data_IF_502955272414
#
_entry.id   IF_502955272414
#
_cell.length_a   1.000
_cell.length_b   1.000
_cell.length_c   1.000
_cell.angle_alpha   90.00
_cell.angle_beta   90.00
_cell.angle_gamma   90.00
#
_symmetry.space_group_name_H-M   'P 1'
#
loop_
_entity.id
_entity.type
_entity.pdbx_description
1 polymer ?
#
# COMPACT_ATOMS: atom_id res chain seq x y z
N UNK A 1 -9.39 -24.47 -22.99
CA UNK A 1 -10.41 -23.98 -21.83
C UNK A 1 -8.86 -23.94 -20.63
N UNK A 2 -8.21 -22.67 -20.53
CA UNK A 2 -6.79 -22.54 -19.76
C UNK A 2 -7.24 -21.71 -18.88
N UNK A 3 -7.17 -22.07 -17.67
CA UNK A 3 -7.29 -21.35 -16.15
C UNK A 3 -5.89 -20.28 -16.35
N UNK A 4 -6.26 -19.28 -16.72
CA UNK A 4 -5.06 -18.09 -16.33
C UNK A 4 -5.66 -17.20 -15.01
N UNK A 5 -4.47 -17.34 -14.11
CA UNK A 5 -4.87 -16.78 -12.93
C UNK A 5 -5.42 -15.46 -12.93
N UNK A 6 -6.77 -15.31 -12.84
CA UNK A 6 -7.76 -13.96 -12.31
C UNK A 6 -8.29 -13.81 -11.12
N UNK A 7 -7.55 -14.05 -9.72
CA UNK A 7 -7.88 -12.44 -9.25
C UNK A 7 -7.36 -12.41 -7.91
N UNK A 8 -7.74 -13.78 -7.43
CA UNK A 8 -7.09 -14.12 -5.90
C UNK A 8 -8.44 -15.49 -6.02
N UNK A 9 -9.49 -15.36 -6.28
CA UNK A 9 -10.21 -16.39 -6.54
C UNK A 9 -9.77 -17.90 -7.04
N UNK A 10 -8.75 -18.07 -7.66
CA UNK A 10 -7.87 -19.42 -7.98
C UNK A 10 -6.92 -19.84 -7.03
N UNK A 11 -7.48 -19.23 -5.50
CA UNK A 11 -6.37 -19.69 -4.30
C UNK A 11 -6.05 -20.99 -4.34
N UNK A 12 -4.75 -21.23 -4.23
CA UNK A 12 -3.86 -22.79 -3.51
C UNK A 12 -5.02 -23.40 -2.84
N UNK A 13 -5.25 -24.45 -2.74
CA UNK A 13 -6.20 -25.33 -1.82
C UNK A 13 -5.17 -25.53 -0.44
N UNK A 14 -3.62 -25.56 -0.37
CA UNK A 14 -2.75 -25.76 0.38
C UNK A 14 -2.95 -24.23 1.65
N UNK A 15 -3.27 -23.10 1.55
CA UNK A 15 -3.50 -22.16 1.89
C UNK A 15 -4.33 -22.26 3.20
N UNK A 16 -5.67 -23.12 2.46
CA UNK A 16 -7.06 -23.33 3.22
C UNK A 16 -6.96 -23.81 4.85
N UNK A 17 -5.31 -24.49 4.85
CA UNK A 17 -5.07 -24.74 6.25
C UNK A 17 -4.31 -23.66 7.28
N UNK A 18 -3.70 -22.56 6.88
CA UNK A 18 -3.05 -21.45 7.28
C UNK A 18 -4.03 -20.86 8.45
N UNK A 19 -3.49 -20.71 9.65
CA UNK A 19 -4.17 -20.37 10.48
C UNK A 19 -5.33 -18.76 10.17
N UNK A 20 -6.16 -18.54 10.39
CA UNK A 20 -7.14 -17.44 10.80
C UNK A 20 -6.90 -16.64 8.88
N UNK A 21 -6.70 -18.04 7.97
CA UNK A 21 -7.00 -17.89 6.28
C UNK A 21 -8.54 -17.32 6.29
N UNK A 22 -9.21 -18.60 6.00
CA UNK A 22 -10.54 -18.75 6.18
C UNK A 22 -11.78 -17.72 6.86
N UNK A 23 -11.48 -16.99 7.98
CA UNK A 23 -11.80 -16.04 8.83
C UNK A 23 -11.16 -15.21 9.40
N UNK A 24 -11.79 -13.90 9.93
CA UNK A 24 -11.00 -13.20 10.75
C UNK A 24 -10.68 -13.79 12.40
N UNK A 25 -9.49 -13.19 12.95
CA UNK A 25 -9.42 -13.82 14.50
C UNK A 25 -10.61 -13.19 15.16
N UNK A 26 -10.72 -14.16 16.28
CA UNK A 26 -12.19 -13.46 17.08
C UNK A 26 -11.57 -12.85 18.29
N UNK A 27 -10.31 -12.45 18.23
CA UNK A 27 -9.61 -11.36 19.16
C UNK A 27 -9.56 -9.94 18.34
N UNK A 28 -10.17 -8.99 19.16
CA UNK A 28 -9.46 -7.61 18.40
C UNK A 28 -7.45 -7.67 18.11
N UNK A 29 -7.12 -6.81 16.97
CA UNK A 29 -5.98 -6.87 16.42
C UNK A 29 -5.46 -5.77 15.92
N UNK A 30 -4.27 -5.54 16.08
CA UNK A 30 -3.67 -4.09 15.19
C UNK A 30 -3.02 -4.40 13.78
N UNK A 31 -3.24 -3.86 12.71
CA UNK A 31 -2.64 -3.75 11.89
C UNK A 31 -0.98 -3.16 12.12
N UNK A 32 0.14 -3.84 11.29
CA UNK A 32 1.67 -3.45 11.87
C UNK A 32 1.98 -2.95 10.47
N UNK A 33 1.47 -1.63 10.02
CA UNK A 33 1.67 -0.90 9.31
C UNK A 33 3.26 -0.29 8.98
N UNK A 34 3.65 0.31 10.15
CA UNK A 34 4.79 0.94 10.26
C UNK A 34 6.07 -0.30 10.07
N UNK A 35 6.07 -1.10 11.13
CA UNK A 35 6.72 -2.18 11.00
C UNK A 35 6.95 -2.63 9.74
N UNK A 36 6.00 -3.04 8.88
CA UNK A 36 6.07 -3.19 7.29
C UNK A 36 6.47 -2.33 6.33
N UNK A 37 5.70 -1.20 6.36
CA UNK A 37 6.59 -0.18 4.82
C UNK A 37 7.63 0.66 5.97
N UNK A 38 7.45 0.97 6.85
CA UNK A 38 8.96 1.75 7.49
C UNK A 38 8.18 3.03 7.72
N UNK A 39 8.54 3.31 8.62
CA UNK A 39 8.39 5.50 8.84
C UNK A 39 7.91 6.22 8.20
N UNK A 40 8.88 6.41 7.17
CA UNK A 40 8.25 7.47 5.98
C UNK A 40 6.87 7.27 5.58
N UNK A 41 6.86 5.89 5.21
CA UNK A 41 5.77 5.89 4.54
C UNK A 41 4.39 5.43 4.96
N UNK A 42 4.79 5.46 6.38
CA UNK A 42 3.34 5.31 7.74
C UNK A 42 2.92 6.52 8.07
N UNK A 43 4.33 8.00 7.88
CA UNK A 43 3.91 8.93 8.13
C UNK A 43 3.45 9.73 7.30
N UNK A 44 3.45 9.13 5.69
CA UNK A 44 3.16 9.91 4.74
C UNK A 44 1.10 9.48 4.25
N UNK A 45 1.26 7.72 5.09
CA UNK A 45 -0.25 7.77 5.13
C UNK A 45 -0.99 7.60 6.19
N UNK A 46 -0.27 8.34 6.91
CA UNK A 46 -0.85 8.75 8.18
C UNK A 46 -1.82 10.62 8.29
N UNK A 47 -0.62 10.96 7.02
CA UNK A 47 -1.38 12.46 7.15
C UNK A 47 -2.27 12.42 5.73
N UNK A 48 -2.28 11.20 5.40
CA UNK A 48 -4.17 11.08 4.41
C UNK A 48 -5.44 11.22 5.29
N UNK A 49 -5.02 12.15 5.69
CA UNK A 49 -7.06 12.66 6.87
C UNK A 49 -7.19 13.94 6.16
N UNK A 50 -9.03 14.09 6.75
CA UNK A 50 -9.22 15.13 6.53
C UNK A 50 -9.08 15.49 5.08
N UNK A 51 -9.25 17.27 4.79
CA UNK A 51 -9.30 17.32 3.24
C UNK A 51 -8.00 17.63 3.20
N UNK A 52 -7.73 17.59 1.75
CA UNK A 52 -6.43 17.21 1.19
C UNK A 52 -6.52 17.23 -0.45
N UNK A 53 -5.09 18.21 -0.86
CA UNK A 53 -4.34 18.38 -0.29
C UNK A 53 -4.65 19.88 1.00
N UNK A 54 -3.73 19.50 2.10
CA UNK A 54 -3.97 20.89 2.76
C UNK A 54 -3.07 22.30 2.50
N UNK A 55 -3.56 23.38 2.10
CA UNK A 55 -3.22 24.24 1.57
C UNK A 55 -2.43 25.56 2.89
N UNK A 56 -1.96 26.53 3.03
CA UNK A 56 -1.70 27.56 3.94
C UNK A 56 -2.73 28.32 4.47
N UNK A 57 -3.55 28.71 3.26
CA UNK A 57 -4.75 29.73 3.28
C UNK A 57 -5.68 28.88 4.39
N UNK A 58 -5.96 27.68 4.20
CA UNK A 58 -7.24 27.20 4.58
C UNK A 58 -6.53 26.95 6.38
N UNK A 59 -4.80 26.49 6.37
CA UNK A 59 -4.57 26.38 8.03
C UNK A 59 -4.45 28.05 8.95
N UNK A 60 -4.60 29.24 7.93
CA UNK A 60 -4.09 30.38 8.14
C UNK A 60 -5.83 30.71 9.18
N UNK A 61 -6.54 29.94 8.52
CA UNK A 61 -8.29 30.12 9.00
C UNK A 61 -8.43 29.40 10.14
N UNK A 62 -7.45 28.51 10.93
CA UNK A 62 -7.77 27.78 12.04
C UNK A 62 -7.67 29.07 12.93
N UNK A 63 -9.24 28.60 13.97
CA UNK A 63 -8.91 29.36 15.30
C UNK A 63 -8.34 29.00 16.94
N UNK A 64 -8.28 27.67 16.40
CA UNK A 64 -7.79 26.72 17.10
C UNK A 64 -5.84 26.49 16.90
N UNK A 65 -5.45 27.03 18.36
CA UNK A 65 -3.99 27.00 18.18
C UNK A 65 -3.70 25.95 19.46
N UNK A 66 -2.33 25.13 19.40
CA UNK A 66 -1.88 24.52 20.10
C UNK A 66 0.05 24.55 19.99
N UNK A 67 0.24 25.27 21.18
CA UNK A 67 1.71 25.94 21.50
C UNK A 67 2.18 27.30 20.48
N UNK A 68 1.10 27.76 19.88
CA UNK A 68 0.94 29.01 18.70
C UNK A 68 0.87 28.37 17.42
N UNK A 69 0.67 26.91 17.39
CA UNK A 69 0.68 26.46 15.63
C UNK A 69 -0.85 25.93 15.56
N UNK A 70 -1.32 26.35 14.48
CA UNK A 70 -3.08 26.59 13.85
C UNK A 70 -2.98 24.38 14.22
N UNK A 71 -4.40 24.50 14.58
CA UNK A 71 -5.06 23.40 14.79
C UNK A 71 -5.94 22.64 13.51
N UNK A 72 -5.78 22.34 12.80
CA UNK A 72 -7.08 21.59 11.58
C UNK A 72 -7.09 19.92 11.98
N UNK A 73 -8.37 19.69 11.90
CA UNK A 73 -8.83 18.10 12.56
C UNK A 73 -9.00 17.64 11.25
N UNK A 74 -9.36 16.32 11.32
CA UNK A 74 -10.33 15.36 10.19
C UNK A 74 -11.37 16.29 9.97
N UNK A 75 -12.08 16.78 10.33
CA UNK A 75 -13.15 17.32 9.98
C UNK A 75 -13.11 18.95 9.57
N UNK A 76 -13.82 19.72 8.57
CA UNK A 76 -13.19 20.82 8.67
C UNK A 76 -13.91 21.40 9.36
N UNK A 77 -13.28 23.13 9.18
CA UNK A 77 -13.55 24.00 10.23
C UNK A 77 -15.04 24.52 9.54
N UNK A 78 -15.58 25.27 10.34
CA UNK A 78 -16.86 26.46 9.61
C UNK A 78 -16.36 27.24 8.29
N UNK A 79 -14.91 27.65 8.79
CA UNK A 79 -14.41 29.19 8.01
C UNK A 79 -13.61 27.83 7.12
N UNK A 80 -13.27 26.88 6.99
CA UNK A 80 -12.65 26.04 6.15
C UNK A 80 -13.81 25.67 4.72
N UNK A 81 -15.04 25.71 5.83
CA UNK A 81 -16.11 25.35 4.58
C UNK A 81 -16.84 26.38 3.71
N UNK A 82 -16.79 27.90 4.35
CA UNK A 82 -16.79 28.96 3.45
C UNK A 82 -15.92 29.34 2.56
N UNK A 83 -15.64 29.26 2.85
CA UNK A 83 -13.67 29.18 1.65
C UNK A 83 -13.68 28.27 0.84
N UNK A 84 -14.13 26.92 1.05
CA UNK A 84 -14.27 26.00 0.32
C UNK A 84 -15.70 26.29 -0.38
N UNK A 85 -16.97 26.71 -0.36
CA UNK A 85 -18.01 27.07 -0.97
C UNK A 85 -17.61 28.54 -1.55
N UNK A 86 -16.76 29.11 -1.33
CA UNK A 86 -17.04 30.10 -1.94
C UNK A 86 -15.91 29.87 -2.96
N UNK A 87 -15.12 29.14 -2.94
CA UNK A 87 -14.23 29.00 -3.99
C UNK A 87 -15.16 27.74 -5.34
N UNK A 88 -15.98 27.52 -4.49
CA UNK A 88 -16.74 26.50 -5.44
C UNK A 88 -16.24 24.89 -5.46
N UNK A 89 -15.81 24.48 -4.50
CA UNK A 89 -15.04 23.19 -4.92
C UNK A 89 -15.75 22.33 -4.57
N UNK A 90 -15.13 20.97 -5.15
CA UNK A 90 -16.21 19.60 -5.12
C UNK A 90 -15.19 18.84 -4.39
N UNK A 91 -15.48 18.17 -4.16
CA UNK A 91 -14.54 16.80 -2.93
C UNK A 91 -14.78 15.27 -3.52
N UNK A 92 -13.73 14.75 -3.72
CA UNK A 92 -13.89 12.92 -3.59
C UNK A 92 -13.47 12.25 -2.92
N UNK A 93 -14.50 11.47 -1.74
CA UNK A 93 -14.22 10.64 -0.55
C UNK A 93 -12.95 9.61 -1.06
N UNK A 94 -12.12 9.83 -0.50
CA UNK A 94 -10.98 8.47 -1.04
C UNK A 94 -10.48 7.75 0.73
N UNK A 95 -10.46 6.49 0.49
CA UNK A 95 -10.37 5.55 1.26
C UNK A 95 -8.89 4.84 1.18
N UNK A 96 -7.96 5.24 2.18
CA UNK A 96 -6.99 4.25 2.01
C UNK A 96 -6.85 2.99 2.93
N UNK A 97 -6.76 2.01 1.87
CA UNK A 97 -7.37 0.27 2.04
C UNK A 97 -5.91 -0.12 2.57
N UNK A 98 -5.80 -1.18 3.36
CA UNK A 98 -4.50 -1.69 3.87
C UNK A 98 -5.19 -3.68 3.55
N UNK A 99 -4.67 -4.32 3.50
CA UNK A 99 -4.93 -5.95 3.35
C UNK A 99 -4.20 -6.64 3.74
N UNK A 100 -4.30 -7.37 4.73
CA UNK A 100 -3.35 -8.07 5.58
C UNK A 100 -3.46 -9.69 4.98
N UNK A 101 -2.04 -10.25 4.93
CA UNK A 101 -2.07 -11.75 4.24
C UNK A 101 -1.57 -12.66 5.34
N UNK A 102 -2.02 -12.58 6.77
CA UNK A 102 -1.70 -13.13 7.72
C UNK A 102 -1.55 -12.76 9.26
N UNK A 103 -1.62 -13.09 10.15
CA UNK A 103 -1.72 -12.94 11.77
C UNK A 103 -0.55 -13.40 12.75
N UNK A 104 0.22 -12.50 13.32
CA UNK A 104 1.36 -12.64 14.36
C UNK A 104 0.82 -12.38 15.58
N UNK A 105 1.16 -13.19 16.89
CA UNK A 105 1.17 -12.44 18.22
C UNK A 105 2.35 -11.58 18.24
N UNK A 106 3.14 -10.59 18.69
CA UNK A 106 3.84 -10.31 19.45
C UNK A 106 3.68 -9.88 20.83
N UNK A 107 4.72 -9.79 21.72
CA UNK A 107 4.03 -9.08 22.95
C UNK A 107 2.72 -9.18 23.08
N UNK A 108 2.29 -10.54 23.11
CA UNK A 108 0.89 -10.35 23.63
C UNK A 108 -0.53 -9.97 23.14
N UNK A 109 -0.16 -9.04 21.97
CA UNK A 109 -0.78 -8.49 21.23
C UNK A 109 -1.32 -9.17 19.80
N UNK A 110 -2.06 -9.41 18.92
CA UNK A 110 -2.15 -9.82 17.59
C UNK A 110 -2.22 -9.01 16.60
N UNK A 111 -1.32 -9.08 15.81
CA UNK A 111 -1.42 -7.98 14.56
C UNK A 111 -1.62 -9.11 13.37
N UNK A 112 -2.63 -8.11 12.56
CA UNK A 112 -2.21 -8.04 11.30
C UNK A 112 -1.14 -8.13 10.35
N UNK A 113 -0.88 -8.70 9.45
CA UNK A 113 0.57 -8.21 8.64
C UNK A 113 0.27 -7.85 7.40
N UNK A 114 0.49 -6.61 6.58
CA UNK A 114 0.10 -6.13 5.48
C UNK A 114 0.66 -6.60 4.26
N UNK A 115 -0.16 -6.69 3.16
CA UNK A 115 0.88 -7.39 2.20
C UNK A 115 0.23 -6.02 0.65
N UNK A 116 -0.85 -5.11 0.93
CA UNK A 116 -1.08 -4.78 0.14
C UNK A 116 -1.66 -2.70 0.74
N UNK A 117 -1.12 -1.84 0.12
CA UNK A 117 -1.54 -0.55 0.67
C UNK A 117 -2.34 0.09 -0.68
N UNK A 118 -3.11 0.60 -1.10
CA UNK A 118 -3.95 1.53 -1.92
C UNK A 118 -5.35 2.49 -1.04
N UNK A 119 -4.74 3.29 -2.43
CA UNK A 119 -6.03 4.47 -2.01
C UNK A 119 -7.29 4.20 -3.24
N UNK A 120 -8.61 3.98 -2.94
CA UNK A 120 -9.40 4.31 -3.69
C UNK A 120 -10.77 5.44 -3.24
N UNK A 121 -11.50 5.44 -4.23
CA UNK A 121 -12.30 6.76 -3.86
C UNK A 121 -13.81 5.92 -3.88
N UNK A 122 -14.54 6.29 -2.66
CA UNK A 122 -15.86 6.19 -2.70
C UNK A 122 -16.66 6.53 -4.25
N UNK A 123 -17.91 5.71 -4.42
CA UNK A 123 -18.22 5.65 -5.71
C UNK A 123 -19.71 5.68 -5.54
N UNK A 124 -20.68 5.68 -6.64
CA UNK A 124 -21.50 6.06 -6.77
C UNK A 124 -21.94 5.25 -8.13
N UNK A 125 -23.00 4.11 -8.24
CA UNK A 125 -23.37 3.83 -9.44
C UNK A 125 -21.66 3.26 -10.58
N UNK A 126 -20.37 2.99 -10.08
CA UNK A 126 -19.79 2.47 -10.83
C UNK A 126 -18.71 3.59 -11.11
N UNK A 127 -18.99 5.10 -10.39
CA UNK A 127 -18.41 5.49 -10.53
C UNK A 127 -17.69 6.58 -9.43
N UNK A 128 -16.41 7.39 -9.74
CA UNK A 128 -16.31 8.13 -8.52
C UNK A 128 -16.95 9.07 -7.70
N UNK A 129 -17.95 9.02 -6.74
CA UNK A 129 -18.79 10.08 -6.19
C UNK A 129 -18.02 11.67 -6.29
N UNK A 130 -18.87 12.52 -6.46
CA UNK A 130 -18.25 13.87 -6.26
C UNK A 130 -19.55 14.18 -5.25
N UNK A 131 -18.98 15.35 -4.28
CA UNK A 131 -19.39 15.37 -2.80
C UNK A 131 -19.57 17.28 -3.36
N UNK A 132 -20.73 17.46 -3.30
CA UNK A 132 -20.25 19.25 -2.82
C UNK A 132 -20.25 19.25 -1.28
N UNK A 133 -19.62 20.94 -1.09
CA UNK A 133 -19.12 21.70 0.31
C UNK A 133 -20.00 20.62 1.18
N UNK A 134 -21.49 21.22 1.17
CA UNK A 134 -22.68 20.99 2.14
C UNK A 134 -22.51 19.22 2.53
N UNK A 135 -22.08 18.54 1.35
CA UNK A 135 -21.60 16.98 1.86
C UNK A 135 -20.98 16.64 3.05
N UNK A 136 -19.71 17.42 2.62
CA UNK A 136 -18.33 17.43 3.44
C UNK A 136 -18.64 18.14 5.29
N UNK A 137 -19.82 19.24 5.21
CA UNK A 137 -20.02 20.02 6.42
C UNK A 137 -20.70 18.99 7.23
N UNK A 138 -21.21 17.87 6.24
CA UNK A 138 -22.33 17.04 7.19
C UNK A 138 -21.99 15.92 7.62
N UNK A 139 -20.61 15.67 6.89
CA UNK A 139 -20.27 13.71 6.93
C UNK A 139 -19.21 13.98 8.16
N UNK A 140 -19.20 13.59 9.29
CA UNK A 140 -18.24 13.44 10.35
C UNK A 140 -17.29 12.08 9.89
N UNK A 141 -16.43 12.92 9.40
CA UNK A 141 -15.33 11.72 8.86
C UNK A 141 -15.22 11.08 9.79
N UNK A 142 -14.84 11.62 11.45
CA UNK A 142 -13.84 11.19 12.41
C UNK A 142 -14.98 9.79 12.82
N UNK A 143 -15.87 9.87 13.35
CA UNK A 143 -17.27 8.85 13.57
C UNK A 143 -17.07 8.18 11.94
N UNK A 144 -16.84 7.99 10.98
CA UNK A 144 -16.66 7.21 9.63
C UNK A 144 -15.82 6.46 10.29
N UNK A 145 -14.47 6.93 10.60
CA UNK A 145 -13.01 5.76 10.98
C UNK A 145 -13.46 5.13 12.21
N UNK A 146 -14.02 6.01 13.30
CA UNK A 146 -13.81 5.25 14.41
C UNK A 146 -14.98 3.73 14.51
N UNK A 147 -15.79 3.92 12.94
CA UNK A 147 -16.77 2.92 12.89
C UNK A 147 -15.82 1.80 12.38
N UNK A 148 -14.58 1.75 12.25
CA UNK A 148 -13.82 0.79 11.58
C UNK A 148 -14.26 0.36 9.95
N UNK A 149 -14.37 1.29 9.21
CA UNK A 149 -14.98 1.19 7.67
C UNK A 149 -13.72 0.01 6.94
N UNK A 150 -14.60 -1.02 6.44
CA UNK A 150 -14.06 -2.15 5.66
C UNK A 150 -14.84 -2.48 4.47
N UNK A 151 -13.80 -3.19 3.41
CA UNK A 151 -14.69 -4.05 2.58
C UNK A 151 -14.37 -5.11 2.69
N UNK A 152 -15.27 -5.80 2.36
CA UNK A 152 -15.36 -7.49 2.18
C UNK A 152 -15.29 -8.09 0.87
N UNK A 153 -14.76 -9.04 0.52
CA UNK A 153 -14.15 -10.23 -0.38
C UNK A 153 -13.26 -8.50 -2.01
N UNK A 154 -12.68 -7.62 -0.64
CA UNK A 154 -11.99 -6.49 -1.62
C UNK A 154 -10.64 -7.31 -2.23
N UNK A 155 -10.68 -6.97 -3.82
CA UNK A 155 -9.42 -7.54 -4.24
C UNK A 155 -8.55 -6.72 -4.87
N UNK A 156 -7.25 -6.23 -4.32
CA UNK A 156 -6.18 -4.69 -4.63
C UNK A 156 -5.69 -5.15 -5.90
N UNK A 157 -5.85 -6.13 -6.50
CA UNK A 157 -4.90 -6.86 -8.19
C UNK A 157 -6.47 -6.42 -9.06
N UNK A 158 -6.93 -6.04 -8.82
CA UNK A 158 -8.23 -5.91 -9.59
C UNK A 158 -8.99 -4.86 -9.12
N UNK A 159 -10.86 -4.76 -9.81
CA UNK A 159 -11.34 -3.35 -9.45
C UNK A 159 -12.63 -3.76 -8.54
N UNK A 160 -12.57 -5.30 -7.89
CA UNK A 160 -13.70 -5.92 -7.31
C UNK A 160 -13.71 -5.91 -6.06
N UNK A 161 -15.14 -5.24 -5.29
CA UNK A 161 -14.95 -5.86 -3.92
C UNK A 161 -16.38 -6.32 -3.67
N UNK A 162 -17.23 -7.14 -2.55
CA UNK A 162 -18.23 -7.26 -2.67
C UNK A 162 -19.56 -6.75 -1.65
N UNK A 163 -18.96 -5.95 -0.92
CA UNK A 163 -19.98 -5.21 -0.02
C UNK A 163 -18.44 -4.15 0.70
N UNK A 164 -18.78 -2.57 1.12
CA UNK A 164 -18.38 -1.94 2.11
C UNK A 164 -19.62 -1.69 3.21
N UNK A 165 -18.79 -1.76 4.27
CA UNK A 165 -19.13 -1.77 5.73
C UNK A 165 -18.41 -0.58 6.28
N UNK A 166 -19.69 0.03 6.87
CA UNK A 166 -18.99 0.64 8.23
C UNK A 166 -19.67 0.55 9.75
N UNK A 167 -19.00 0.85 10.98
CA UNK A 167 -19.88 0.56 12.27
C UNK A 167 -19.97 -1.30 12.50
N UNK A 168 -20.03 -1.44 13.78
CA UNK A 168 -20.38 -3.09 14.13
C UNK A 168 -21.12 -4.12 13.26
N UNK A 169 -20.62 -4.23 11.68
CA UNK A 169 -21.01 -4.98 11.00
C UNK A 169 -19.99 -6.24 10.72
N UNK A 170 -20.37 -7.28 11.62
CA UNK A 170 -19.11 -8.46 11.30
C UNK A 170 -19.08 -8.78 9.44
N UNK A 171 -17.77 -9.16 9.83
CA UNK A 171 -17.00 -9.90 8.40
C UNK A 171 -17.70 -11.25 8.32
N UNK A 172 -18.44 -11.45 7.43
CA UNK A 172 -19.17 -12.77 7.10
C UNK A 172 -17.86 -13.83 7.31
N UNK A 173 -18.39 -15.14 8.03
CA UNK A 173 -17.52 -16.33 7.96
C UNK A 173 -16.74 -16.77 6.76
N UNK A 174 -17.98 -16.72 5.68
CA UNK A 174 -17.09 -16.95 4.08
C UNK A 174 -16.37 -16.42 3.55
N UNK A 175 -15.26 -14.96 4.37
CA UNK A 175 -14.92 -14.31 3.33
C UNK A 175 -13.26 -14.29 3.95
N UNK A 176 -12.55 -14.68 3.09
CA UNK A 176 -11.08 -15.04 3.63
C UNK A 176 -11.13 -13.63 4.12
N UNK A 177 -9.46 -13.85 5.24
CA UNK A 177 -8.50 -12.45 5.80
C UNK A 177 -8.67 -11.40 4.81
N UNK A 178 -7.25 -12.89 3.55
CA UNK A 178 -7.05 -11.66 2.64
C UNK A 178 -7.56 -10.65 1.46
N UNK A 179 -9.26 -11.21 1.52
CA UNK A 179 -9.59 -9.91 1.12
C UNK A 179 -10.61 -9.23 1.68
N UNK A 180 -10.36 -9.01 2.63
CA UNK A 180 -10.55 -7.96 3.79
C UNK A 180 -9.69 -6.70 3.69
N UNK A 181 -10.22 -5.56 3.08
CA UNK A 181 -9.62 -4.49 2.97
C UNK A 181 -10.01 -3.34 3.83
N UNK A 182 -9.05 -3.67 5.03
CA UNK A 182 -9.52 -2.19 6.15
C UNK A 182 -9.32 -0.76 5.85
N UNK A 183 -9.70 -0.14 5.74
CA UNK A 183 -9.59 1.30 5.67
C UNK A 183 -9.25 2.07 6.99
N UNK A 184 -7.83 2.35 6.74
CA UNK A 184 -7.26 2.65 7.85
C UNK A 184 -7.04 4.07 8.04
N UNK A 185 -7.39 4.92 6.53
CA UNK A 185 -7.62 6.37 6.59
C UNK A 185 -8.91 6.80 5.82
N UNK A 186 -9.03 8.06 5.90
CA UNK A 186 -9.79 8.39 4.42
C UNK A 186 -9.31 9.57 4.64
N UNK A 187 -9.68 10.46 3.32
CA UNK A 187 -9.53 11.61 3.30
C UNK A 187 -10.34 12.34 1.98
N UNK A 188 -11.04 13.64 2.07
CA UNK A 188 -11.57 14.22 0.90
C UNK A 188 -10.63 15.10 -0.16
N UNK A 189 -10.33 14.73 -1.06
CA UNK A 189 -9.82 14.97 -1.63
C UNK A 189 -10.57 16.26 -2.83
N UNK A 190 -9.64 17.83 -2.56
CA UNK A 190 -10.33 19.03 -3.46
C UNK A 190 -10.26 19.01 -4.92
N UNK A 191 -11.54 19.52 -5.52
CA UNK A 191 -11.08 19.73 -7.02
C UNK A 191 -10.14 20.51 -7.32
N UNK A 192 -9.77 21.19 -6.30
CA UNK A 192 -9.41 22.67 -6.64
C UNK A 192 -8.38 22.90 -5.51
N UNK A 193 -7.19 23.44 -5.71
CA UNK A 193 -5.86 23.53 -5.00
C UNK A 193 -4.89 24.88 -5.68
N UNK A 194 -3.51 25.25 -4.98
CA UNK A 194 -3.09 25.82 -5.53
C UNK A 194 -1.84 24.88 -4.94
N UNK A 195 -0.76 24.38 -6.02
CA UNK A 195 0.29 23.76 -5.80
C UNK A 195 1.16 24.71 -5.32
N UNK A 196 1.50 25.73 -5.00
CA UNK A 196 2.04 26.85 -4.19
C UNK A 196 1.84 26.62 -3.12
N UNK A 197 0.38 26.28 -2.72
CA UNK A 197 0.29 27.38 -1.80
C UNK A 197 0.03 25.95 -0.75
N UNK A 198 0.12 24.57 -1.26
CA UNK A 198 0.30 22.95 -0.46
C UNK A 198 1.05 23.16 0.39
N UNK A 199 0.65 22.90 2.14
CA UNK A 199 1.85 22.59 2.72
C UNK A 199 2.35 21.46 2.71
N UNK A 200 3.68 20.91 3.22
CA UNK A 200 4.51 19.92 3.34
C UNK A 200 4.21 18.99 4.47
N UNK A 201 3.69 17.96 4.61
CA UNK A 201 3.44 17.22 5.79
C UNK A 201 4.78 16.95 6.55
N UNK A 202 4.47 18.12 7.94
CA UNK A 202 5.64 17.92 9.22
C UNK A 202 6.85 17.30 9.51
N UNK A 203 5.49 15.68 9.72
CA UNK A 203 6.79 14.49 10.22
C UNK A 203 7.55 13.93 8.91
N UNK A 204 7.01 13.84 7.74
CA UNK A 204 7.68 13.62 6.55
C UNK A 204 8.78 14.09 6.13
N UNK A 205 8.42 15.65 6.53
CA UNK A 205 9.98 16.32 6.08
C UNK A 205 10.82 16.32 6.95
N UNK A 206 10.47 16.34 8.60
CA UNK A 206 12.05 15.94 9.00
C UNK A 206 12.66 14.35 8.69
N UNK A 207 12.21 13.84 8.29
CA UNK A 207 12.78 12.59 7.45
C UNK A 207 13.83 12.95 6.07
N UNK A 208 13.12 13.92 5.61
CA UNK A 208 13.94 14.60 4.10
C UNK A 208 15.36 15.11 4.51
N UNK A 209 15.47 15.46 5.76
CA UNK A 209 16.29 16.67 6.06
C UNK A 209 16.45 17.82 5.44
N UNK A 210 17.37 18.48 4.94
CA UNK A 210 17.37 19.63 4.12
C UNK A 210 17.35 20.21 2.27
N UNK A 211 17.12 18.58 1.92
CA UNK A 211 17.40 18.20 0.83
C UNK A 211 16.05 18.89 -0.15
N UNK A 212 16.32 20.39 -0.62
CA UNK A 212 15.05 20.83 -1.12
C UNK A 212 14.48 19.87 -2.51
N UNK A 213 15.87 19.43 -3.33
CA UNK A 213 15.66 18.08 -4.12
C UNK A 213 14.68 16.95 -4.18
N UNK A 214 14.60 16.45 -3.02
CA UNK A 214 14.31 15.45 -2.73
C UNK A 214 12.50 15.97 -2.28
N UNK A 215 12.86 16.59 -1.58
CA UNK A 215 11.22 17.39 -0.95
C UNK A 215 10.39 17.70 -2.37
N UNK A 216 11.09 17.77 -3.38
CA UNK A 216 10.54 18.43 -4.62
C UNK A 216 9.99 17.13 -5.26
N UNK A 217 10.80 15.75 -4.89
CA UNK A 217 10.42 14.64 -6.27
C UNK A 217 9.31 13.95 -4.78
N UNK A 218 9.35 14.11 -3.99
CA UNK A 218 8.31 13.78 -3.08
C UNK A 218 6.89 14.30 -2.91
N UNK A 219 7.22 15.58 -3.59
CA UNK A 219 5.73 16.58 -3.59
C UNK A 219 5.27 16.16 -4.93
N UNK A 220 6.14 16.19 -6.16
CA UNK A 220 5.58 15.52 -7.12
C UNK A 220 4.84 14.14 -7.40
N UNK A 221 5.50 13.16 -6.20
CA UNK A 221 4.65 12.30 -6.22
C UNK A 221 3.50 11.97 -5.61
N UNK A 222 3.30 12.84 -4.49
CA UNK A 222 1.84 13.13 -3.71
C UNK A 222 1.21 14.09 -4.86
N UNK A 223 1.56 14.91 -5.53
CA UNK A 223 0.64 15.63 -6.28
C UNK A 223 0.03 14.80 -7.27
N UNK A 224 0.97 13.75 -7.96
CA UNK A 224 0.11 12.89 -8.99
C UNK A 224 -0.14 11.47 -8.70
N UNK A 225 -0.12 11.35 -7.56
CA UNK A 225 -0.80 9.81 -6.61
C UNK A 225 -1.64 10.07 -5.91
N UNK A 226 -1.60 10.76 -4.86
CA UNK A 226 -2.90 10.96 -3.71
C UNK A 226 -3.76 12.45 -4.13
N UNK A 227 -3.04 13.58 -4.42
CA UNK A 227 -3.84 14.66 -5.40
C UNK A 227 -4.62 14.60 -6.40
N UNK A 228 -4.63 13.29 -7.58
CA UNK A 228 -4.76 13.64 -8.30
C UNK A 228 -6.18 13.24 -8.91
N UNK A 229 -7.35 13.57 -9.04
CA UNK A 229 -8.55 13.55 -8.80
C UNK A 229 -8.82 12.05 -9.68
N UNK A 230 -9.51 11.06 -9.08
CA UNK A 230 -10.12 10.17 -9.68
C UNK A 230 -10.82 9.95 -11.04
N UNK A 231 -10.81 9.24 -12.22
CA UNK A 231 -11.43 9.42 -13.04
C UNK A 231 -12.20 8.53 -13.18
N UNK A 232 -11.65 7.02 -12.84
CA UNK A 232 -12.75 5.97 -12.43
C UNK A 232 -12.04 5.32 -11.28
N UNK A 233 -12.55 4.08 -10.90
CA UNK A 233 -12.45 3.55 -9.28
C UNK A 233 -11.69 2.61 -9.26
N UNK A 234 -10.32 2.36 -10.04
CA UNK A 234 -9.23 1.47 -9.88
C UNK A 234 -8.50 1.81 -8.46
N UNK A 235 -8.28 1.10 -7.91
CA UNK A 235 -7.88 0.98 -6.69
C UNK A 235 -6.20 1.78 -7.40
N UNK A 236 -5.19 2.45 -6.48
CA UNK A 236 -3.77 2.95 -6.79
C UNK A 236 -3.34 2.78 -5.90
N UNK A 237 -2.51 1.62 -6.39
CA UNK A 237 -1.54 1.00 -5.42
C UNK A 237 -0.54 1.93 -4.54
N UNK A 238 0.14 1.39 -3.61
CA UNK A 238 0.42 2.58 -2.86
C UNK A 238 1.82 1.62 -2.62
N UNK A 239 1.79 0.50 -1.91
CA UNK A 239 2.76 -0.41 -1.53
C UNK A 239 2.03 -1.89 -1.42
N UNK A 240 3.08 -2.39 -1.65
CA UNK A 240 2.65 -4.33 -1.60
C UNK A 240 2.52 -5.26 -2.79
N UNK A 241 2.41 -6.49 -2.57
CA UNK A 241 2.92 -7.38 -3.79
C UNK A 241 1.65 -7.24 -5.17
N UNK A 242 2.14 -7.05 -6.40
CA UNK A 242 2.01 -6.80 -7.39
C UNK A 242 0.62 -8.04 -8.13
N UNK A 243 1.26 -8.61 -8.19
CA UNK A 243 0.23 -10.36 -8.44
C UNK A 243 -0.30 -10.72 -7.56
N UNK A 244 -1.47 -11.85 -7.36
CA UNK A 244 -1.74 -13.22 -6.87
C UNK A 244 -1.03 -13.88 -6.25
N UNK A 245 -0.25 -14.27 -7.39
CA UNK A 245 0.65 -15.29 -6.87
C UNK A 245 2.37 -15.07 -6.25
N UNK A 246 2.25 -13.80 -5.51
CA UNK A 246 3.29 -12.89 -4.84
C UNK A 246 2.62 -13.30 -3.75
N UNK A 247 1.23 -13.02 -3.70
CA UNK A 247 0.70 -13.28 -2.24
C UNK A 247 0.41 -14.73 -1.72
N UNK A 248 0.32 -15.05 -2.68
CA UNK A 248 -0.19 -16.64 -2.19
C UNK A 248 1.26 -17.02 -1.90
N UNK A 249 2.66 -16.47 -2.44
CA UNK A 249 4.06 -17.18 -2.10
C UNK A 249 4.45 -16.46 -0.68
N UNK A 250 4.00 -15.32 -0.53
CA UNK A 250 4.22 -14.69 0.73
C UNK A 250 3.30 -15.23 1.95
N UNK A 251 1.83 -15.78 2.03
CA UNK A 251 1.46 -16.52 2.74
C UNK A 251 1.72 -17.84 2.95
N UNK A 252 2.21 -18.15 2.34
CA UNK A 252 3.25 -19.82 2.44
C UNK A 252 4.24 -19.47 3.14
N UNK A 253 4.79 -18.73 2.35
CA UNK A 253 6.52 -18.27 3.59
C UNK A 253 5.82 -17.78 4.61
N UNK A 254 5.09 -17.38 4.99
CA UNK A 254 4.89 -16.77 6.32
C UNK A 254 4.83 -17.83 7.05
N UNK A 255 4.17 -18.80 6.74
CA UNK A 255 4.10 -20.40 7.73
C UNK A 255 5.12 -21.17 7.59
N UNK A 256 6.24 -20.92 7.33
CA UNK A 256 7.61 -20.82 7.25
C UNK A 256 8.62 -19.88 8.60
N UNK A 257 7.83 -18.87 8.71
CA UNK A 257 8.58 -17.84 9.39
C UNK A 257 9.33 -17.42 8.92
N UNK A 258 8.93 -17.08 7.56
CA UNK A 258 9.60 -16.11 6.47
C UNK A 258 9.26 -14.50 6.73
N UNK A 259 9.74 -13.30 6.80
CA UNK A 259 9.53 -12.48 6.65
C UNK A 259 10.27 -11.60 5.63
N UNK A 260 10.37 -11.57 4.39
CA UNK A 260 10.87 -10.98 2.97
C UNK A 260 10.51 -9.61 3.37
N UNK A 261 10.73 -8.44 3.02
CA UNK A 261 10.82 -7.02 2.13
C UNK A 261 9.64 -7.25 0.85
N UNK A 262 8.81 -6.66 1.02
CA UNK A 262 8.04 -6.86 -0.30
C UNK A 262 8.10 -5.25 -1.23
N UNK A 263 8.79 -5.98 -2.48
CA UNK A 263 8.80 -5.25 -3.48
C UNK A 263 9.76 -4.29 -3.31
N UNK A 264 11.08 -4.92 -4.23
CA UNK A 264 12.75 -4.48 -3.33
C UNK A 264 13.12 -3.74 -4.90
N UNK A 265 13.16 -2.15 -5.19
CA UNK A 265 14.27 -1.66 -6.15
C UNK A 265 15.80 -2.41 -5.67
N UNK A 266 16.68 -2.45 -6.39
CA UNK A 266 18.12 -2.98 -6.46
C UNK A 266 18.82 -2.38 -7.25
N UNK A 267 19.93 -1.53 -6.92
CA UNK A 267 20.58 -0.61 -7.52
C UNK A 267 21.89 -1.30 -8.16
N UNK A 268 22.60 -0.81 -9.40
CA UNK A 268 24.12 -1.09 -9.55
C UNK A 268 25.07 -0.96 -8.74
N UNK A 269 24.65 -0.15 -7.52
CA UNK A 269 25.70 0.19 -6.87
C UNK A 269 25.71 -0.69 -5.43
N UNK A 270 24.71 -1.66 -5.27
CA UNK A 270 24.38 -2.60 -4.66
C UNK A 270 23.57 -2.38 -3.03
N UNK A 271 22.83 -0.55 -3.34
CA UNK A 271 21.68 -0.54 -2.36
C UNK A 271 20.87 -0.72 -2.97
N UNK A 272 19.75 -0.59 -1.97
CA UNK A 272 18.49 -0.87 -2.22
C UNK A 272 17.36 -0.72 -1.64
N UNK A 273 16.29 -0.59 -1.50
CA UNK A 273 15.09 0.25 -1.02
C UNK A 273 13.45 -0.52 -1.74
N UNK A 274 13.06 -0.50 -0.70
CA UNK A 274 11.61 -1.42 -0.42
C UNK A 274 10.40 0.12 -1.41
N UNK A 275 10.45 0.91 -1.30
CA UNK A 275 10.26 2.12 -1.84
C UNK A 275 10.53 3.20 -2.77
N UNK A 276 10.12 4.15 -3.17
CA UNK A 276 10.61 5.80 -3.21
C UNK A 276 10.48 6.24 -1.78
N UNK A 277 9.78 6.31 -1.01
CA UNK A 277 9.53 7.14 0.28
C UNK A 277 11.22 6.34 1.32
N UNK A 278 11.53 5.25 0.93
CA UNK A 278 12.85 4.90 2.00
C UNK A 278 13.81 5.09 0.77
N UNK A 279 14.16 5.80 -0.75
CA UNK A 279 14.84 6.12 -1.15
C UNK A 279 15.54 7.95 -0.92
N UNK A 280 14.15 8.32 -0.87
CA UNK A 280 13.98 9.87 -0.22
C UNK A 280 14.46 9.81 1.50
N UNK A 281 14.08 9.46 2.07
CA UNK A 281 14.48 8.93 3.49
C UNK A 281 16.21 8.96 3.70
N UNK A 282 16.68 7.88 3.19
CA UNK A 282 17.82 8.17 2.85
C UNK A 282 18.99 8.91 1.65
N UNK A 283 18.26 9.98 1.45
CA UNK A 283 18.96 10.96 0.80
C UNK A 283 18.59 10.85 -1.01
N UNK A 284 18.63 9.34 -1.32
CA UNK A 284 18.56 9.35 -3.01
C UNK A 284 17.10 9.40 -3.33
N UNK A 285 17.71 10.45 -4.26
CA UNK A 285 16.40 10.89 -5.50
C UNK A 285 15.94 9.78 -6.68
N UNK A 286 14.74 10.52 -7.16
CA UNK A 286 14.24 9.53 -7.90
C UNK A 286 14.42 9.29 -9.06
N UNK A 287 15.78 10.19 -10.35
CA UNK A 287 16.01 10.28 -10.82
C UNK A 287 16.75 9.02 -10.74
N UNK A 288 17.53 8.49 -9.90
CA UNK A 288 18.21 7.31 -9.89
C UNK A 288 17.52 6.39 -10.20
N UNK A 289 16.41 5.89 -9.81
CA UNK A 289 15.30 4.63 -10.41
C UNK A 289 16.52 4.36 -11.77
N UNK A 290 17.14 5.23 -12.75
CA UNK A 290 17.47 5.04 -14.09
C UNK A 290 18.49 3.79 -13.99
N UNK A 291 18.90 3.20 -12.77
CA UNK A 291 20.57 2.78 -12.51
C UNK A 291 19.98 1.52 -11.36
N UNK A 292 18.37 1.08 -11.39
CA UNK A 292 18.07 -0.06 -11.17
C UNK A 292 18.34 -1.10 -11.94
N UNK A 293 18.86 -2.34 -11.26
CA UNK A 293 18.95 -3.86 -12.22
C UNK A 293 17.77 -4.21 -12.02
N UNK A 294 16.94 -4.13 -11.09
CA UNK A 294 15.84 -4.75 -10.80
C UNK A 294 14.35 -4.54 -9.87
N UNK A 295 13.38 -4.46 -9.83
CA UNK A 295 12.96 -4.65 -8.57
C UNK A 295 12.42 -6.08 -8.19
N UNK A 296 12.56 -6.79 -7.44
CA UNK A 296 12.91 -7.87 -6.81
C UNK A 296 11.19 -8.33 -6.15
N UNK A 297 10.39 -9.63 -6.22
CA UNK A 297 8.98 -9.20 -5.64
C UNK A 297 9.03 -9.44 -4.36
N UNK A 298 10.41 -10.46 -3.79
CA UNK A 298 10.44 -10.37 -1.85
C UNK A 298 12.40 -10.46 -2.20
N UNK A 299 12.71 -9.62 -0.75
CA UNK A 299 14.15 -9.43 -0.68
C UNK A 299 14.26 -10.10 0.92
N UNK A 300 15.07 -10.77 1.23
CA UNK A 300 15.84 -11.30 2.44
C UNK A 300 16.88 -10.47 2.59
N UNK A 301 17.03 -8.98 3.07
CA UNK A 301 18.02 -8.30 3.32
C UNK A 301 18.92 -9.06 3.94
N UNK A 302 19.40 -9.77 4.90
CA UNK A 302 20.16 -10.11 5.89
C UNK A 302 20.92 -11.43 5.15
N UNK A 303 20.37 -12.15 4.04
CA UNK A 303 20.99 -13.11 3.41
C UNK A 303 21.34 -12.83 2.13
N UNK A 304 20.98 -11.34 1.85
CA UNK A 304 20.70 -11.43 -0.13
C UNK A 304 20.32 -11.74 -0.98
N UNK A 305 19.24 -12.65 -0.45
CA UNK A 305 18.28 -13.06 -1.57
C UNK A 305 17.27 -12.24 -2.18
N UNK A 306 17.16 -12.63 -3.36
CA UNK A 306 16.09 -11.89 -4.65
C UNK A 306 15.19 -12.85 -4.77
N UNK A 307 13.91 -12.79 -4.33
CA UNK A 307 12.92 -13.56 -5.21
C UNK A 307 12.03 -13.21 -6.24
N UNK A 308 12.23 -13.94 -7.24
CA UNK A 308 10.97 -13.19 -8.27
C UNK A 308 10.02 -14.53 -8.77
N UNK A 309 8.46 -14.08 -8.59
CA UNK A 309 7.40 -14.41 -8.99
C UNK A 309 7.47 -14.90 -10.13
N UNK A 310 7.95 -15.50 -11.28
CA UNK A 310 7.68 -15.78 -12.72
C UNK A 310 6.42 -16.14 -13.39
N UNK A 311 5.46 -15.04 -13.85
CA UNK A 311 4.70 -15.75 -14.95
C UNK A 311 4.63 -16.35 -15.99
N UNK A 312 4.08 -17.33 -16.36
CA UNK A 312 4.38 -17.92 -17.77
C UNK A 312 4.18 -16.73 -18.97
N UNK A 313 3.00 -15.95 -18.86
CA UNK A 313 2.96 -15.33 -19.77
C UNK A 313 3.99 -14.21 -20.11
N UNK A 314 4.80 -13.98 -19.47
CA UNK A 314 6.11 -12.95 -19.72
C UNK A 314 7.34 -13.36 -20.06
N UNK A 315 7.63 -14.87 -19.77
CA UNK A 315 8.86 -15.31 -20.03
C UNK A 315 9.67 -16.55 -20.84
N UNK A 316 7.80 -16.61 -21.96
CA UNK A 316 8.60 -17.83 -22.57
C UNK A 316 9.37 -17.45 -23.85
N UNK A 317 9.57 -16.21 -23.93
CA UNK A 317 10.22 -15.29 -25.50
C UNK A 317 12.04 -15.96 -25.39
N UNK A 318 12.95 -15.77 -26.27
CA UNK A 318 14.02 -15.48 -25.96
C UNK A 318 14.59 -14.45 -25.30
N UNK A 319 14.09 -13.20 -25.81
CA UNK A 319 14.39 -11.92 -25.58
C UNK A 319 14.13 -12.12 -24.04
N UNK A 320 13.04 -12.50 -23.03
CA UNK A 320 12.77 -12.57 -21.67
C UNK A 320 13.69 -13.22 -20.94
N UNK A 321 14.01 -14.51 -21.32
CA UNK A 321 14.98 -15.23 -21.34
C UNK A 321 16.33 -14.59 -21.01
N UNK A 322 16.71 -13.99 -21.66
CA UNK A 322 17.97 -13.33 -22.01
C UNK A 322 18.40 -12.09 -20.96
N UNK A 323 17.09 -11.31 -20.79
CA UNK A 323 16.68 -10.00 -19.94
C UNK A 323 16.98 -10.94 -18.47
N UNK A 324 16.18 -11.93 -18.11
CA UNK A 324 16.42 -12.40 -17.26
C UNK A 324 18.11 -12.66 -16.17
N UNK A 325 18.26 -13.32 -17.31
CA UNK A 325 19.77 -13.95 -17.15
C UNK A 325 20.96 -12.97 -17.07
N UNK A 326 20.66 -11.39 -17.73
CA UNK A 326 21.40 -10.18 -17.67
C UNK A 326 20.78 -9.55 -15.86
N UNK A 327 19.56 -10.04 -15.22
CA UNK A 327 19.59 -9.41 -14.30
C UNK A 327 20.16 -10.48 -13.26
N UNK A 328 20.09 -11.82 -13.55
CA UNK A 328 20.76 -12.74 -12.34
C UNK A 328 22.30 -12.43 -12.57
N UNK A 329 22.56 -12.29 -13.81
CA UNK A 329 24.08 -12.08 -13.72
C UNK A 329 24.82 -10.93 -12.76
N UNK A 330 23.97 -9.44 -13.00
CA UNK A 330 23.77 -8.32 -12.58
C UNK A 330 24.02 -8.30 -10.87
N UNK A 331 23.02 -9.08 -10.58
CA UNK A 331 22.60 -9.40 -8.94
C UNK A 331 23.97 -9.93 -8.38
N UNK A 332 24.22 -10.87 -9.25
CA UNK A 332 25.29 -11.96 -8.90
C UNK A 332 26.89 -11.34 -8.84
N UNK A 333 27.08 -10.15 -9.48
CA UNK A 333 27.93 -9.49 -9.81
C UNK A 333 28.07 -8.44 -8.22
N UNK A 334 26.59 -8.02 -7.55
CA UNK A 334 26.86 -6.91 -6.58
C UNK A 334 26.73 -8.22 -5.45
N UNK A 335 26.81 -9.44 -5.44
CA UNK A 335 26.77 -10.35 -4.29
C UNK A 335 25.25 -10.71 -4.04
N UNK A 336 24.21 -10.62 -4.70
CA UNK A 336 22.41 -10.99 -4.11
C UNK A 336 22.29 -12.09 -5.15
N UNK A 337 22.28 -13.42 -4.41
CA UNK A 337 21.12 -15.11 -4.58
C UNK A 337 19.99 -14.21 -5.71
N UNK A 338 19.60 -14.33 -6.62
CA UNK A 338 18.15 -14.42 -7.11
C UNK A 338 17.87 -15.70 -6.98
N UNK A 339 16.63 -16.53 -6.89
CA UNK A 339 15.62 -17.22 -6.98
C UNK A 339 14.43 -17.04 -7.43
N UNK A 340 13.80 -17.84 -8.83
CA UNK A 340 12.75 -17.63 -10.02
C UNK A 340 11.68 -18.49 -9.46
N UNK A 341 10.54 -18.27 -9.04
CA UNK A 341 9.70 -19.06 -8.42
C UNK A 341 8.47 -19.30 -9.68
N UNK A 342 8.23 -19.89 -10.54
CA UNK A 342 7.14 -20.11 -11.49
C UNK A 342 5.86 -20.26 -10.86
N UNK A 343 4.95 -19.62 -11.32
CA UNK A 343 3.33 -18.86 -11.14
C UNK A 343 3.08 -19.89 -11.06
N UNK A 344 3.08 -21.16 -12.45
CA UNK A 344 2.40 -22.03 -12.30
C UNK A 344 2.85 -23.58 -10.44
N UNK A 345 3.93 -23.41 -10.45
CA UNK A 345 4.46 -23.94 -9.10
C UNK A 345 3.34 -23.57 -8.04
N UNK A 346 4.11 -22.25 -7.70
CA UNK A 346 3.68 -21.59 -6.85
C UNK A 346 1.64 -21.79 -6.94
N UNK A 347 0.87 -21.83 -7.80
CA UNK A 347 -0.45 -22.43 -8.25
C UNK A 347 -0.64 -23.31 -7.48
N UNK A 348 0.24 -24.43 -7.81
CA UNK A 348 0.34 -26.01 -8.15
C UNK A 348 0.68 -26.15 -6.52
N UNK A 349 1.38 -25.58 -6.21
CA UNK A 349 1.89 -26.04 -4.47
C UNK A 349 2.55 -24.44 -3.85
N UNK A 350 2.30 -23.55 -3.16
CA UNK A 350 2.78 -22.59 -2.50
C UNK A 350 3.66 -22.72 -1.47
N UNK A 351 2.86 -24.01 -0.92
CA UNK A 351 3.72 -24.89 0.46
C UNK A 351 5.23 -24.92 -0.54
N UNK A 352 5.52 -26.19 -1.60
CA UNK A 352 6.33 -26.43 -1.84
C UNK A 352 7.36 -24.96 -2.30
N UNK A 353 6.95 -24.36 -2.56
CA UNK A 353 7.49 -22.90 -3.09
C UNK A 353 7.90 -22.51 -2.32
N UNK A 354 7.60 -22.11 -1.04
CA UNK A 354 8.35 -21.62 0.24
C UNK A 354 9.17 -22.69 1.04
N UNK A 355 9.03 -23.73 1.05
CA UNK A 355 9.93 -24.94 1.28
C UNK A 355 11.35 -24.26 1.04
N UNK A 356 11.07 -24.41 -0.41
CA UNK A 356 12.50 -24.45 -1.34
C UNK A 356 12.94 -23.03 -0.82
N UNK A 357 12.24 -22.01 -0.92
CA UNK A 357 12.78 -20.26 -0.30
C UNK A 357 13.39 -20.57 0.98
N UNK A 358 12.74 -21.68 1.40
CA UNK A 358 13.43 -21.38 3.29
C UNK A 358 14.52 -22.36 3.12
N UNK A 359 14.74 -23.73 2.34
CA UNK A 359 15.94 -24.25 2.26
C UNK A 359 17.29 -23.02 1.92
N UNK A 360 17.09 -22.38 0.85
CA UNK A 360 18.18 -21.54 0.05
C UNK A 360 18.58 -20.22 1.24
N UNK A 361 17.45 -19.85 1.86
CA UNK A 361 17.77 -18.79 2.83
C UNK A 361 18.46 -19.33 4.10
N UNK A 362 17.87 -20.31 4.58
CA UNK A 362 18.57 -20.67 5.83
C UNK A 362 19.66 -21.91 5.45
N UNK A 363 19.58 -21.71 4.42
CA UNK A 363 21.48 -22.46 3.73
C UNK A 363 21.41 -24.16 4.33
N UNK A 364 19.93 -24.64 3.96
CA UNK A 364 20.23 -26.13 4.14
C UNK A 364 20.24 -26.92 2.59
#
# INVERSE_FOLDING_TARGET
MNASAKDIENRPKELLGLPNYGFLPDTGFYIDLEGSIGQFLFNDISDLDGVQPIEQEVTNLSTEKLDGVPIFGVNPSKEAIDFYEKRGDDFQMINVVVCCYGFEEKDGKLFGLPYHVSIRPAQKRGSPASLGVKSIEKLDLSKVLEGQPHYMGYNPFSNAFGFFAVGNIPVNESVFSDTVGFVYNSYFLSSKYSKQDVCDPGMCTALLGESRSILNDYRKFRFSRYFKPFTNINPIKIWGCDSPIELFLLQAMHSFNLRPKIQMHIFKDGTAFPSLHSMWEEGVRTKNLANTITEADFFFEEHRVAVFCDSLAHHSSQEAIAKDKAIDASLNDIGIRSIRISGPDIVKSPISCAKRVAEIVNGE
#
